data_IF_615446188646
#
_entry.id   IF_615446188646
#
_cell.length_a   1.000
_cell.length_b   1.000
_cell.length_c   1.000
_cell.angle_alpha   90.00
_cell.angle_beta   90.00
_cell.angle_gamma   90.00
#
_symmetry.space_group_name_H-M   'P 1'
#
loop_
_entity.id
_entity.type
_entity.pdbx_description
1 polymer ?
#
# COMPACT_ATOMS: atom_id res chain seq x y z
N UNK A 1 -9.00 -20.64 1.95
CA UNK A 1 -8.00 -19.71 1.17
C UNK A 1 -6.35 -19.69 2.35
N UNK A 2 -5.55 -20.03 1.92
CA UNK A 2 -4.31 -20.49 2.33
C UNK A 2 -3.49 -19.05 2.54
N UNK A 3 -3.22 -18.28 3.72
CA UNK A 3 -2.44 -17.15 3.66
C UNK A 3 -1.25 -17.34 4.39
N UNK A 4 0.05 -16.62 3.55
CA UNK A 4 1.16 -16.68 4.02
C UNK A 4 2.04 -16.00 4.91
N UNK A 5 2.73 -15.93 5.67
CA UNK A 5 3.43 -14.55 6.14
C UNK A 5 4.26 -14.11 5.41
N UNK A 6 4.56 -13.32 5.29
CA UNK A 6 6.06 -12.37 4.43
C UNK A 6 6.28 -11.28 5.52
N UNK A 7 7.47 -10.47 5.33
CA UNK A 7 7.77 -9.37 6.45
C UNK A 7 7.91 -8.42 5.03
N UNK A 8 7.50 -7.10 5.98
CA UNK A 8 8.37 -6.61 4.42
C UNK A 8 8.67 -4.90 5.29
N UNK A 9 10.07 -4.14 4.74
CA UNK A 9 10.24 -3.06 5.22
C UNK A 9 9.23 -1.84 5.04
N UNK A 10 8.82 -0.97 5.94
CA UNK A 10 8.02 0.28 5.40
C UNK A 10 8.54 1.47 5.80
N UNK A 11 8.22 2.46 5.21
CA UNK A 11 9.29 3.89 5.78
C UNK A 11 8.33 4.13 6.43
N UNK A 12 9.10 4.54 7.40
CA UNK A 12 8.34 5.09 9.04
C UNK A 12 7.29 5.98 9.00
N UNK A 13 7.44 7.30 8.36
CA UNK A 13 6.51 7.92 8.34
C UNK A 13 5.53 7.55 7.49
N UNK A 14 5.38 7.18 6.10
CA UNK A 14 4.58 6.46 5.63
C UNK A 14 3.93 6.21 5.89
N UNK A 15 4.31 4.80 6.90
CA UNK A 15 3.56 3.79 8.06
C UNK A 15 2.68 4.60 8.81
N UNK A 16 3.14 6.09 9.55
CA UNK A 16 2.08 6.28 10.63
C UNK A 16 1.03 7.24 9.74
N UNK A 17 1.21 7.83 8.66
CA UNK A 17 0.11 8.58 7.89
C UNK A 17 -0.48 7.32 7.31
N UNK A 18 0.02 5.96 6.59
CA UNK A 18 -1.45 5.00 6.33
C UNK A 18 -1.77 4.58 7.83
N UNK A 19 -1.91 4.56 9.11
CA UNK A 19 -2.54 4.04 10.20
C UNK A 19 -3.17 5.19 10.58
N UNK A 20 -2.46 6.18 10.24
CA UNK A 20 -4.10 7.51 10.80
C UNK A 20 -5.09 7.12 9.72
N UNK A 21 -4.85 7.25 8.47
CA UNK A 21 -5.62 7.90 7.54
C UNK A 21 -6.32 6.22 7.43
N UNK A 22 -6.04 4.95 8.20
CA UNK A 22 -6.95 3.84 7.95
C UNK A 22 -7.96 4.01 9.33
N UNK A 23 -7.53 4.35 10.18
CA UNK A 23 -8.56 4.51 11.25
C UNK A 23 -10.05 5.30 10.83
N UNK A 24 -9.70 6.21 9.89
CA UNK A 24 -11.41 6.77 9.55
C UNK A 24 -12.06 5.51 8.39
N UNK A 25 -11.26 5.27 7.78
CA UNK A 25 -11.31 4.40 6.44
C UNK A 25 -11.97 3.06 6.69
N UNK A 26 -11.39 2.38 8.45
CA UNK A 26 -11.53 1.51 8.51
C UNK A 26 -11.55 0.51 7.69
N UNK A 27 -9.79 0.24 7.39
CA UNK A 27 -9.51 -0.23 6.09
C UNK A 27 -8.25 -1.00 6.85
N UNK A 28 -7.30 -2.00 6.29
CA UNK A 28 -6.13 -2.81 7.22
C UNK A 28 -5.25 -2.84 6.04
N UNK A 29 -3.85 -3.04 6.60
CA UNK A 29 -2.20 -3.23 5.94
C UNK A 29 -2.73 -4.69 5.37
N UNK A 30 -3.66 -5.67 5.48
CA UNK A 30 -3.66 -6.70 4.74
C UNK A 30 -4.43 -6.54 3.52
N UNK A 31 -5.22 -6.08 3.83
CA UNK A 31 -6.01 -5.40 2.77
C UNK A 31 -5.51 -4.96 1.78
N UNK A 32 -4.83 -3.84 1.97
CA UNK A 32 -4.18 -2.26 1.21
C UNK A 32 -3.30 -3.89 -0.12
N UNK A 33 -2.44 -4.71 0.88
CA UNK A 33 -1.56 -5.63 0.13
C UNK A 33 -1.78 -6.23 -0.76
N UNK A 34 -2.91 -7.16 -0.11
CA UNK A 34 -3.80 -8.33 -1.11
C UNK A 34 -4.25 -7.65 -2.30
N UNK A 35 -4.84 -6.44 -1.98
CA UNK A 35 -5.63 -5.96 -3.11
C UNK A 35 -4.97 -5.11 -4.09
N UNK A 36 -3.72 -4.49 -3.94
CA UNK A 36 -2.66 -4.08 -4.08
C UNK A 36 -2.18 -5.13 -5.43
N UNK A 37 -1.29 -6.23 -4.81
CA UNK A 37 -0.85 -7.05 -5.68
C UNK A 37 -2.30 -8.07 -6.90
N UNK A 38 -3.32 -8.20 -6.56
CA UNK A 38 -4.25 -8.57 -7.45
C UNK A 38 -4.09 -7.50 -8.59
N UNK A 39 -3.80 -5.63 -8.17
CA UNK A 39 -4.39 -5.31 -8.96
C UNK A 39 -3.24 -5.17 -10.38
N UNK A 40 -2.22 -4.90 -9.40
CA UNK A 40 -0.70 -5.24 -10.23
C UNK A 40 -0.87 -6.18 -11.17
N UNK A 41 -1.22 -7.28 -10.89
CA UNK A 41 -1.39 -8.60 -11.87
C UNK A 41 -2.33 -8.38 -12.90
N UNK A 42 -3.94 -7.49 -12.44
CA UNK A 42 -4.72 -7.94 -13.18
C UNK A 42 -5.24 -6.77 -14.48
N UNK A 43 -4.48 -5.23 -13.38
CA UNK A 43 -4.79 -3.88 -13.93
C UNK A 43 -3.76 -3.50 -14.50
N UNK A 44 -3.37 -3.26 -16.03
CA UNK A 44 -2.37 -2.62 -16.50
C UNK A 44 -2.07 -1.41 -16.22
N UNK A 45 -2.89 -0.68 -15.51
CA UNK A 45 -3.02 1.21 -15.32
C UNK A 45 -2.78 1.12 -14.33
N UNK A 46 -3.01 0.63 -12.91
CA UNK A 46 -2.28 0.47 -11.60
C UNK A 46 -0.87 -0.22 -11.79
N UNK A 47 -0.39 -1.07 -11.92
CA UNK A 47 0.85 -1.79 -12.48
C UNK A 47 1.78 -0.51 -13.25
N UNK A 48 1.02 0.28 -13.78
CA UNK A 48 1.95 1.23 -14.71
C UNK A 48 2.19 2.40 -13.48
N UNK A 49 1.16 2.66 -12.93
CA UNK A 49 1.57 3.68 -11.73
C UNK A 49 2.20 3.48 -10.45
N UNK A 50 2.21 1.82 -10.00
CA UNK A 50 3.13 1.49 -8.75
C UNK A 50 4.91 1.38 -9.56
N UNK A 51 4.80 1.17 -10.81
CA UNK A 51 6.34 1.19 -11.41
C UNK A 51 6.80 2.25 -11.38
N UNK A 52 6.14 3.48 -11.56
CA UNK A 52 6.26 4.85 -11.83
C UNK A 52 6.12 5.58 -10.40
N UNK A 53 5.47 5.30 -9.12
CA UNK A 53 5.57 6.25 -8.26
C UNK A 53 6.88 5.58 -7.61
N UNK A 54 8.23 6.48 -7.71
CA UNK A 54 9.64 6.25 -7.04
C UNK A 54 9.89 6.86 -5.82
N UNK A 55 8.76 9.01 -6.17
CA UNK A 55 8.60 9.51 -4.67
C UNK A 55 7.93 9.31 -4.06
N UNK A 56 8.36 9.09 -2.76
CA UNK A 56 7.19 8.35 -1.68
C UNK A 56 7.71 9.46 -0.57
N UNK A 57 6.42 10.54 -0.97
CA UNK A 57 6.56 11.85 0.13
C UNK A 57 5.60 11.07 1.25
N UNK A 58 5.80 11.20 2.63
CA UNK A 58 5.24 10.28 3.31
C UNK A 58 4.12 11.34 4.43
N UNK A 59 4.65 12.28 4.28
CA UNK A 59 3.21 13.16 5.08
C UNK A 59 1.98 14.15 3.84
N UNK A 60 2.49 13.71 2.98
CA UNK A 60 0.98 14.41 2.22
C UNK A 60 1.05 15.71 1.94
N UNK A 61 2.33 16.69 1.91
CA UNK A 61 2.86 17.57 1.73
C UNK A 61 2.49 18.20 0.59
N UNK A 62 2.75 18.31 0.24
CA UNK A 62 2.33 18.35 -1.25
C UNK A 62 2.81 19.59 -1.46
#
# INVERSE_FOLDING_TARGET
MNYKLTSVKILNELYKNFKSKVVEDEFTLQKLVNRSMHLYINDNDFKQQIQTCTKLIPSGSR
#
